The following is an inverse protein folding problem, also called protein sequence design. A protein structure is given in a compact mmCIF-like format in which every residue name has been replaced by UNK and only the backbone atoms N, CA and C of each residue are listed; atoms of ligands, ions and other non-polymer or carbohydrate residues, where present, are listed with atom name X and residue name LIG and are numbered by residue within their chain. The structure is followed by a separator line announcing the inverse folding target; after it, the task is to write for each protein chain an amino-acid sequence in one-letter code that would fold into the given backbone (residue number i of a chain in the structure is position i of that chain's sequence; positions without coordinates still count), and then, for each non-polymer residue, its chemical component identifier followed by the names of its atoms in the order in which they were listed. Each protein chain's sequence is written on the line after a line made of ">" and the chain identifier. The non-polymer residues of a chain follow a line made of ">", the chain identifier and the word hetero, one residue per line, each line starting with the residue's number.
data_IF_861284894496
#
_entry.id   IF_861284894496
#
_cell.length_a   1.000
_cell.length_b   1.000
_cell.length_c   1.000
_cell.angle_alpha   90.00
_cell.angle_beta   90.00
_cell.angle_gamma   90.00
#
_symmetry.space_group_name_H-M   'P 1'
#
loop_
_entity.id
_entity.type
_entity.pdbx_description
1 polymer ?
#
# COMPACT_ATOMS: atom_id res chain seq x y z
N UNK A 1 -11.05 5.99 -46.95
CA UNK A 1 -10.36 6.06 -46.22
C UNK A 1 -9.52 6.75 -45.15
N UNK A 2 -9.37 8.13 -45.25
CA UNK A 2 -9.15 9.34 -44.26
C UNK A 2 -9.60 9.18 -42.90
N UNK A 3 -10.49 9.09 -42.98
CA UNK A 3 -11.48 8.78 -41.77
C UNK A 3 -11.18 7.66 -40.52
N UNK A 4 -10.41 6.52 -41.03
CA UNK A 4 -9.98 5.42 -40.50
C UNK A 4 -8.32 5.53 -40.11
N UNK A 5 -7.76 6.73 -40.62
CA UNK A 5 -6.27 7.11 -39.26
C UNK A 5 -6.77 7.83 -38.14
N UNK A 6 -8.11 8.60 -38.10
CA UNK A 6 -8.32 9.06 -36.75
C UNK A 6 -8.25 8.56 -35.73
N UNK A 7 -8.83 7.23 -35.84
CA UNK A 7 -9.42 6.30 -34.63
C UNK A 7 -8.52 5.83 -34.40
N UNK A 8 -7.24 5.77 -34.97
CA UNK A 8 -5.77 4.51 -34.32
C UNK A 8 -4.88 5.43 -33.69
N UNK A 9 -5.27 6.37 -32.95
CA UNK A 9 -4.73 7.65 -32.46
C UNK A 9 -5.24 7.60 -30.70
N UNK A 10 -6.55 7.67 -30.36
CA UNK A 10 -6.93 7.25 -29.64
C UNK A 10 -6.88 5.96 -28.72
N UNK A 11 -6.61 5.11 -29.04
CA UNK A 11 -6.18 3.75 -28.20
C UNK A 11 -4.78 3.55 -27.81
N UNK A 12 -4.00 4.80 -27.69
CA UNK A 12 -2.47 4.75 -27.25
C UNK A 12 -2.63 4.97 -26.32
N UNK A 13 -3.52 5.78 -25.24
CA UNK A 13 -3.92 6.38 -24.41
C UNK A 13 -4.01 5.82 -23.52
N UNK A 14 -4.77 4.62 -23.00
CA UNK A 14 -4.99 4.04 -21.90
C UNK A 14 -4.27 2.76 -21.20
N UNK A 15 -2.74 2.87 -21.70
CA UNK A 15 -1.93 2.37 -20.85
C UNK A 15 -0.84 2.90 -20.11
N UNK A 16 -1.45 4.07 -19.57
CA UNK A 16 -0.36 4.72 -19.00
C UNK A 16 -0.46 4.25 -17.54
N UNK A 17 -0.31 2.77 -17.47
CA UNK A 17 0.16 2.17 -15.96
C UNK A 17 1.24 2.88 -15.83
N UNK A 18 0.72 3.35 -14.03
CA UNK A 18 1.69 4.11 -13.10
C UNK A 18 2.82 3.42 -12.95
N UNK A 19 4.24 3.57 -14.06
CA UNK A 19 5.23 3.22 -13.36
C UNK A 19 5.93 3.95 -12.03
N UNK A 20 5.21 2.92 -11.11
CA UNK A 20 5.60 3.38 -9.83
C UNK A 20 7.10 2.99 -9.62
N UNK A 21 7.82 4.09 -9.56
CA UNK A 21 9.35 4.15 -9.16
C UNK A 21 9.31 3.85 -7.79
N UNK A 22 10.33 3.19 -7.23
CA UNK A 22 10.09 2.79 -6.18
C UNK A 22 10.26 4.03 -4.46
N UNK A 23 9.63 3.76 -3.58
CA UNK A 23 9.39 5.05 -2.66
C UNK A 23 10.83 5.97 -2.50
N UNK A 24 10.68 6.97 -2.22
CA UNK A 24 11.84 8.03 -2.21
C UNK A 24 11.55 8.47 -0.96
N UNK A 25 12.78 8.69 -0.25
CA UNK A 25 12.25 9.36 1.18
C UNK A 25 12.73 10.94 0.93
N UNK A 26 11.49 11.26 1.09
CA UNK A 26 11.57 12.72 1.25
C UNK A 26 10.31 13.18 -0.01
N UNK A 27 10.21 12.40 -0.73
CA UNK A 27 9.16 12.39 -1.89
C UNK A 27 7.86 12.22 -1.06
N UNK A 28 6.44 12.45 -1.66
CA UNK A 28 5.13 11.97 -1.77
C UNK A 28 5.39 10.16 -1.27
N UNK A 29 4.76 10.00 -0.71
CA UNK A 29 4.52 8.22 -0.94
C UNK A 29 3.75 7.87 -1.82
N UNK A 30 3.81 6.92 -2.54
CA UNK A 30 3.16 6.51 -4.13
C UNK A 30 1.38 5.87 -3.34
N UNK A 31 0.43 6.69 -4.50
CA UNK A 31 -0.97 6.28 -3.46
C UNK A 31 -0.89 4.68 -4.30
N UNK A 32 -1.87 4.69 -3.55
CA UNK A 32 -2.51 3.04 -3.25
C UNK A 32 -3.73 2.84 -3.02
N UNK A 33 -4.74 1.75 -3.68
CA UNK A 33 -6.15 1.39 -3.19
C UNK A 33 -6.00 -0.47 -3.33
N UNK A 34 -5.98 -0.50 -1.76
CA UNK A 34 -6.27 -2.13 -1.84
C UNK A 34 -7.28 -2.53 -0.84
N UNK A 35 -7.63 -3.62 -0.82
CA UNK A 35 -8.98 -4.31 0.05
C UNK A 35 -8.27 -5.33 0.88
N UNK A 36 -8.58 -5.16 2.63
CA UNK A 36 -8.19 -5.81 3.26
C UNK A 36 -8.67 -6.85 3.61
N UNK A 37 -8.26 -7.74 4.65
CA UNK A 37 -8.37 -9.05 5.38
C UNK A 37 -10.21 -9.55 5.26
N UNK A 38 -10.74 -8.57 6.01
CA UNK A 38 -11.91 -7.80 6.13
C UNK A 38 -12.96 -7.70 5.23
N UNK A 39 -12.20 -7.55 4.00
CA UNK A 39 -12.75 -7.05 2.85
C UNK A 39 -13.09 -5.47 2.19
N UNK A 40 -13.25 -4.66 3.28
CA UNK A 40 -12.81 -3.31 3.12
C UNK A 40 -11.48 -2.72 2.08
N UNK A 41 -12.58 -1.88 1.29
CA UNK A 41 -11.41 -0.95 0.43
C UNK A 41 -10.50 0.21 1.46
N UNK A 42 -9.47 0.59 1.20
CA UNK A 42 -8.62 1.47 1.61
C UNK A 42 -8.01 2.05 0.53
N UNK A 43 -7.97 3.37 0.11
CA UNK A 43 -6.76 4.10 0.01
C UNK A 43 -5.62 5.13 0.73
N UNK A 44 -4.85 5.66 0.43
CA UNK A 44 -3.56 6.09 1.36
C UNK A 44 -4.60 7.77 1.71
N UNK A 45 -5.04 7.92 0.51
CA UNK A 45 -6.08 9.11 0.79
C UNK A 45 -7.17 9.36 2.08
N UNK A 46 -7.25 8.26 2.17
CA UNK A 46 -8.32 8.24 3.40
C UNK A 46 -7.72 7.93 4.86
N UNK A 47 -6.14 8.45 4.64
CA UNK A 47 -5.67 8.57 6.22
C UNK A 47 -5.08 10.07 6.15
N UNK A 48 -5.39 11.12 4.89
CA UNK A 48 -4.60 12.19 4.75
C UNK A 48 -4.50 13.38 6.54
N UNK A 49 -3.28 13.74 6.16
CA UNK A 49 -3.35 14.67 7.79
C UNK A 49 -2.79 13.69 9.05
N UNK A 50 -2.42 11.99 8.79
CA UNK A 50 -2.50 10.98 9.66
C UNK A 50 -0.76 11.11 9.73
N UNK A 51 0.08 10.66 10.62
CA UNK A 51 1.28 9.60 10.29
C UNK A 51 0.76 8.39 9.58
N UNK A 52 1.28 7.63 8.83
CA UNK A 52 0.60 6.19 8.38
C UNK A 52 2.14 5.04 8.19
N UNK A 53 1.93 3.97 9.43
CA UNK A 53 3.05 3.12 9.42
C UNK A 53 2.74 1.97 8.13
N UNK A 54 3.23 1.63 7.30
CA UNK A 54 3.08 0.27 6.12
C UNK A 54 4.39 -0.68 7.00
N UNK A 55 4.13 -1.69 7.69
CA UNK A 55 4.63 -2.73 7.83
C UNK A 55 4.13 -4.45 6.83
N UNK A 56 5.60 -4.41 6.64
CA UNK A 56 5.26 -6.01 5.91
C UNK A 56 5.50 -7.13 6.98
N UNK A 57 4.73 -8.38 7.01
CA UNK A 57 4.76 -9.13 7.70
C UNK A 57 4.63 -10.58 7.12
N UNK A 58 5.40 -11.51 7.38
CA UNK A 58 5.04 -13.03 6.76
C UNK A 58 5.13 -14.01 8.59
N UNK A 59 4.19 -14.57 8.61
CA UNK A 59 3.95 -15.28 9.90
C UNK A 59 4.75 -16.51 9.52
N UNK A 60 5.35 -16.99 8.94
CA UNK A 60 6.24 -17.94 8.25
C UNK A 60 7.82 -17.49 8.74
N UNK A 61 8.04 -16.07 8.75
CA UNK A 61 9.60 -16.23 8.89
C UNK A 61 9.77 -15.86 10.97
N UNK A 62 10.76 -16.57 11.30
CA UNK A 62 10.99 -16.95 12.07
C UNK A 62 11.12 -15.40 12.89
N UNK A 63 12.08 -14.55 11.97
CA UNK A 63 12.35 -13.11 12.87
C UNK A 63 10.86 -12.31 12.98
N UNK A 64 10.43 -12.42 11.74
CA UNK A 64 8.88 -11.59 12.54
C UNK A 64 7.98 -12.46 13.55
N UNK A 65 7.96 -14.06 13.46
CA UNK A 65 7.70 -14.79 14.95
C UNK A 65 7.66 -14.24 15.93
N UNK A 66 9.16 -14.17 16.40
CA UNK A 66 10.17 -13.96 17.55
C UNK A 66 9.53 -12.06 17.78
N UNK A 67 9.41 -11.14 16.88
CA UNK A 67 9.13 -9.61 17.63
C UNK A 67 7.61 -9.52 17.35
N UNK A 68 6.64 -10.72 17.09
CA UNK A 68 5.22 -10.99 17.27
C UNK A 68 5.05 -11.71 18.45
N UNK A 69 5.92 -11.64 19.49
CA UNK A 69 5.54 -12.44 20.84
C UNK A 69 5.47 -11.26 21.90
N UNK A 70 5.54 -9.99 21.47
CA UNK A 70 5.12 -8.84 22.23
C UNK A 70 5.99 -7.23 22.15
N UNK A 71 6.82 -7.51 21.36
CA UNK A 71 7.57 -6.21 20.54
C UNK A 71 6.64 -5.42 20.22
N UNK A 72 6.24 -6.19 18.79
CA UNK A 72 5.61 -5.19 17.62
C UNK A 72 4.07 -4.77 18.55
N UNK A 73 3.93 -5.56 18.76
CA UNK A 73 2.67 -5.11 19.72
C UNK A 73 2.11 -4.08 20.77
N UNK A 74 3.40 -4.24 21.36
CA UNK A 74 3.77 -2.74 22.24
C UNK A 74 3.91 -1.48 21.11
N UNK A 75 4.95 -1.55 20.38
CA UNK A 75 4.97 -0.56 19.49
C UNK A 75 3.50 0.04 19.21
N UNK A 76 3.28 -1.48 18.00
CA UNK A 76 1.32 -0.73 17.90
C UNK A 76 1.08 -0.06 18.55
N UNK A 77 0.22 -0.22 19.80
CA UNK A 77 -0.45 0.10 20.63
C UNK A 77 0.38 1.60 20.96
N UNK A 78 1.77 1.56 21.41
CA UNK A 78 1.73 2.96 21.61
C UNK A 78 1.94 4.32 20.79
N UNK A 79 2.23 3.93 19.16
CA UNK A 79 2.16 4.78 18.04
C UNK A 79 0.42 4.67 17.75
N UNK A 80 -0.42 4.04 17.91
CA UNK A 80 -1.35 3.93 17.24
C UNK A 80 -2.70 5.18 18.54
N UNK A 81 -2.08 5.24 19.94
CA UNK A 81 -2.16 5.96 21.12
C UNK A 81 -1.64 7.55 20.71
N UNK A 82 -1.13 7.58 19.99
CA UNK A 82 -1.20 9.10 19.66
C UNK A 82 -1.24 9.46 18.05
N UNK A 83 -2.33 8.50 17.71
CA UNK A 83 -2.97 9.23 16.61
C UNK A 83 -2.23 8.46 15.01
N UNK A 84 -1.33 7.75 15.27
CA UNK A 84 -0.59 7.17 14.15
C UNK A 84 -1.63 6.01 13.50
N UNK A 85 -1.61 5.76 12.28
CA UNK A 85 -2.29 4.77 11.45
C UNK A 85 -1.21 4.06 11.29
N UNK A 86 -1.75 2.24 11.85
CA UNK A 86 -0.77 1.22 11.63
C UNK A 86 -1.62 0.39 10.63
N UNK A 87 -0.94 -0.16 9.09
CA UNK A 87 -1.15 -0.78 8.51
C UNK A 87 -0.63 -2.05 8.49
N UNK A 88 -0.92 -3.45 8.79
CA UNK A 88 0.12 -4.61 8.19
C UNK A 88 -0.32 -5.00 7.26
N UNK A 89 0.65 -5.38 5.71
CA UNK A 89 0.56 -5.80 5.26
C UNK A 89 1.17 -7.31 4.77
N UNK A 90 0.11 -8.39 4.87
CA UNK A 90 0.60 -9.65 5.00
C UNK A 90 1.45 -9.79 3.42
N UNK A 91 2.46 -10.34 3.35
CA UNK A 91 2.92 -10.54 2.55
C UNK A 91 3.27 -12.09 2.00
N UNK A 92 2.63 -13.20 3.59
CA UNK A 92 2.41 -14.71 3.45
C UNK A 92 1.01 -14.60 2.39
N UNK A 93 -0.08 -13.96 2.07
CA UNK A 93 -1.48 -14.26 1.81
C UNK A 93 -1.14 -15.40 0.47
N UNK A 94 -1.49 -16.30 0.32
CA UNK A 94 -1.76 -17.46 -1.31
C UNK A 94 -2.18 -16.25 -2.08
N UNK A 95 -1.90 -16.08 -3.31
CA UNK A 95 -1.91 -14.85 -4.41
C UNK A 95 -3.72 -15.46 -5.22
#
# INVERSE_FOLDING_TARGET
>A
MKKMKLLALAAAAVFAGSLAAAPQVGQPAPAFTVKDSAGQVHSLQDFAGKNVVLEWTNHDCPFVVKHYQGNMQQLQQDLTAQDVVWLSVISSAPG
#
